data_IF_556658891016
#
_entry.id   IF_556658891016
#
_cell.length_a   1.000
_cell.length_b   1.000
_cell.length_c   1.000
_cell.angle_alpha   90.00
_cell.angle_beta   90.00
_cell.angle_gamma   90.00
#
_symmetry.space_group_name_H-M   'P 1'
#
loop_
_entity.id
_entity.type
_entity.pdbx_description
1 polymer ?
#
# COMPACT_ATOMS: atom_id res chain seq x y z
N UNK A 1 2.58 6.52 -0.38
CA UNK A 1 1.48 6.02 0.51
C UNK A 1 0.33 6.68 0.51
N UNK A 2 -0.75 6.34 -0.14
CA UNK A 2 -2.37 6.64 0.15
C UNK A 2 -2.83 6.94 1.26
N UNK A 3 -3.46 8.35 1.66
CA UNK A 3 -3.26 8.18 3.17
C UNK A 3 -5.01 8.55 3.49
N UNK A 4 -5.73 8.21 4.33
CA UNK A 4 -7.06 8.87 4.49
C UNK A 4 -7.18 8.43 5.81
N UNK A 5 -8.00 9.78 7.42
CA UNK A 5 -8.04 8.80 8.65
C UNK A 5 -6.55 7.63 9.10
N UNK A 6 -5.39 7.97 8.82
CA UNK A 6 -4.47 7.21 9.19
C UNK A 6 -4.06 7.80 10.49
N UNK A 7 -4.05 8.69 11.51
CA UNK A 7 -3.31 9.23 12.27
C UNK A 7 -2.78 8.26 13.29
N UNK A 8 -3.40 7.73 13.69
CA UNK A 8 -3.22 6.00 14.53
C UNK A 8 -2.40 5.48 14.25
N UNK A 9 -2.03 5.36 12.73
CA UNK A 9 -0.79 4.20 12.61
C UNK A 9 0.00 4.55 11.45
N UNK A 10 -0.11 5.62 11.11
CA UNK A 10 1.14 6.36 10.12
C UNK A 10 2.41 6.35 10.57
N UNK A 11 2.68 6.99 11.98
CA UNK A 11 4.09 6.64 12.55
C UNK A 11 4.47 5.56 12.42
N UNK A 12 4.01 4.53 13.20
CA UNK A 12 4.44 3.30 13.02
C UNK A 12 4.94 2.76 11.72
N UNK A 13 3.83 2.92 10.30
CA UNK A 13 4.09 2.48 9.19
C UNK A 13 5.74 3.12 8.67
N UNK A 14 6.00 4.67 9.07
CA UNK A 14 6.86 5.20 8.55
C UNK A 14 8.10 4.82 9.15
N UNK A 15 8.09 4.55 10.91
CA UNK A 15 9.17 4.31 11.41
C UNK A 15 10.00 3.11 10.52
N UNK A 16 8.84 1.71 10.46
CA UNK A 16 9.25 0.76 10.09
C UNK A 16 9.57 0.26 8.59
N UNK A 17 9.88 1.52 7.88
CA UNK A 17 10.25 1.56 6.35
C UNK A 17 11.74 1.66 6.37
N UNK A 18 12.09 0.46 4.98
CA UNK A 18 13.72 0.27 5.07
C UNK A 18 14.44 1.45 4.56
N UNK A 19 14.95 2.39 5.10
CA UNK A 19 15.31 3.67 4.57
C UNK A 19 16.95 3.75 4.02
N UNK A 20 17.39 2.44 4.42
CA UNK A 20 18.77 1.82 3.60
C UNK A 20 18.55 1.60 2.08
N UNK A 21 17.50 1.57 1.81
CA UNK A 21 16.68 0.98 0.01
C UNK A 21 15.76 2.14 -0.55
N UNK A 22 14.94 3.04 0.16
CA UNK A 22 14.05 3.75 -0.04
C UNK A 22 14.49 5.02 -0.07
N UNK A 23 14.79 6.03 -0.80
CA UNK A 23 15.36 6.69 -1.35
C UNK A 23 14.35 8.21 -0.91
N UNK A 24 12.68 7.79 -1.41
CA UNK A 24 11.54 8.73 -1.01
C UNK A 24 10.31 8.12 -0.86
N UNK A 25 9.69 9.46 0.41
CA UNK A 25 8.26 8.76 0.63
C UNK A 25 7.64 9.81 0.24
N UNK A 26 6.53 9.65 -0.69
CA UNK A 26 4.97 10.36 -1.32
C UNK A 26 4.04 9.85 -0.30
N UNK A 27 3.04 10.88 0.20
CA UNK A 27 2.42 10.49 1.17
C UNK A 27 1.33 11.20 0.42
N UNK A 28 -0.39 11.17 -0.17
CA UNK A 28 -0.87 12.03 -0.22
C UNK A 28 -2.63 11.61 0.19
N UNK A 29 -2.60 12.85 1.06
CA UNK A 29 -3.73 12.49 2.20
C UNK A 29 -5.40 13.22 1.70
N UNK A 30 -6.03 12.33 1.29
CA UNK A 30 -7.25 12.06 0.67
C UNK A 30 -8.27 13.36 1.53
N UNK A 31 -8.09 14.20 1.40
CA UNK A 31 -8.98 15.20 2.68
C UNK A 31 -8.94 14.50 3.71
N UNK A 32 -8.10 13.79 4.54
CA UNK A 32 -8.47 13.58 6.48
C UNK A 32 -8.80 14.57 6.86
N UNK A 33 -10.26 14.07 7.81
CA UNK A 33 -10.37 15.07 8.75
C UNK A 33 -10.18 14.48 10.17
N UNK A 34 -8.81 13.41 10.16
CA UNK A 34 -8.17 13.67 11.38
C UNK A 34 -7.16 14.58 11.69
N UNK A 35 -5.85 14.04 12.84
CA UNK A 35 -4.30 14.47 12.96
C UNK A 35 -3.93 13.99 11.64
N UNK A 36 -4.05 13.14 10.08
CA UNK A 36 -2.91 12.48 9.32
C UNK A 36 -2.12 13.32 8.70
N UNK A 37 -2.59 14.57 8.55
CA UNK A 37 -1.72 15.66 7.88
C UNK A 37 -0.93 16.38 8.77
N UNK A 38 -1.16 16.34 9.91
CA UNK A 38 -0.26 17.06 10.94
C UNK A 38 0.56 15.86 11.34
N UNK A 39 0.36 14.68 11.44
CA UNK A 39 1.02 13.86 12.00
C UNK A 39 2.18 13.70 10.86
N UNK A 40 2.23 13.86 9.33
CA UNK A 40 2.51 13.44 8.48
C UNK A 40 3.37 14.78 8.13
N UNK A 41 3.60 16.17 8.72
CA UNK A 41 4.46 17.00 8.38
C UNK A 41 5.52 17.05 9.35
N UNK A 42 4.82 16.24 11.07
CA UNK A 42 5.74 15.86 11.86
C UNK A 42 6.95 14.72 11.47
N UNK A 43 6.03 13.69 10.75
CA UNK A 43 7.59 12.64 10.38
C UNK A 43 8.63 13.19 9.03
N UNK A 44 8.54 14.47 8.99
CA UNK A 44 9.42 15.05 7.90
C UNK A 44 9.50 14.57 6.35
N UNK A 45 8.22 13.86 6.01
CA UNK A 45 8.02 12.77 4.62
C UNK A 45 8.37 13.97 3.34
N UNK A 46 9.33 13.81 2.14
CA UNK A 46 9.60 14.51 2.05
C UNK A 46 8.77 15.44 0.65
N UNK A 47 7.90 14.27 0.60
CA UNK A 47 6.54 14.60 -0.33
C UNK A 47 5.46 14.40 -0.08
N UNK A 48 4.36 15.57 0.26
CA UNK A 48 2.81 15.57 0.99
C UNK A 48 1.98 16.24 0.18
N UNK A 49 1.37 16.07 -0.29
CA UNK A 49 0.30 15.83 -1.00
C UNK A 49 -1.42 15.94 -0.63
N UNK A 50 -1.89 17.01 -0.34
CA UNK A 50 -3.03 17.07 0.26
C UNK A 50 -4.26 17.12 -1.05
N UNK A 51 -5.09 16.64 -1.06
CA UNK A 51 -6.47 16.89 -1.92
C UNK A 51 -7.44 17.90 -1.18
N UNK A 52 -8.41 18.59 -1.64
CA UNK A 52 -9.23 19.45 -1.20
C UNK A 52 -10.37 18.90 -0.78
N UNK A 53 -10.57 17.74 -1.69
CA UNK A 53 -11.56 16.91 -1.42
C UNK A 53 -11.27 15.08 -1.46
N UNK A 54 -12.19 14.50 -0.81
CA UNK A 54 -12.31 13.30 -1.24
C UNK A 54 -12.02 12.51 -2.54
N UNK A 55 -11.01 12.13 -3.00
CA UNK A 55 -11.26 11.71 -4.12
C UNK A 55 -11.23 10.17 -4.15
N UNK A 56 -11.36 9.41 -3.23
CA UNK A 56 -11.46 8.11 -3.01
C UNK A 56 -10.15 7.21 -3.44
N UNK A 57 -10.37 6.55 -3.36
CA UNK A 57 -9.18 5.40 -2.91
C UNK A 57 -8.41 5.19 -4.03
N UNK A 58 -8.73 4.78 -5.26
CA UNK A 58 -8.25 5.20 -6.88
C UNK A 58 -8.08 6.38 -6.99
N UNK A 59 -8.56 7.50 -6.88
CA UNK A 59 -7.60 9.03 -6.79
C UNK A 59 -6.70 8.95 -6.59
N UNK A 60 -6.69 9.00 -4.71
CA UNK A 60 -5.49 9.00 -4.06
C UNK A 60 -4.45 7.98 -4.90
N UNK A 61 -4.43 7.18 -5.66
CA UNK A 61 -3.65 5.92 -5.77
C UNK A 61 -2.70 6.54 -6.75
N UNK A 62 -4.04 6.97 -7.77
CA UNK A 62 -3.05 7.99 -9.41
C UNK A 62 -2.62 9.06 -8.78
N UNK A 63 -2.87 9.98 -8.05
CA UNK A 63 -1.71 11.25 -7.66
C UNK A 63 -0.76 10.27 -7.35
N UNK A 64 -0.68 9.51 -6.10
CA UNK A 64 0.76 8.28 -5.38
C UNK A 64 1.52 8.21 -6.79
N UNK A 65 0.98 7.49 -7.92
CA UNK A 65 1.54 6.98 -9.14
C UNK A 65 2.31 8.32 -10.25
N UNK A 66 1.44 9.22 -10.33
CA UNK A 66 2.02 10.43 -10.91
C UNK A 66 3.07 11.12 -10.62
N UNK A 67 2.84 11.51 -8.83
CA UNK A 67 4.00 11.96 -8.73
C UNK A 67 5.57 10.91 -8.62
N UNK A 68 5.63 10.12 -8.04
CA UNK A 68 6.46 8.88 -8.19
C UNK A 68 7.26 8.94 -10.07
N UNK A 69 6.13 8.83 -10.95
CA UNK A 69 6.90 9.02 -12.18
C UNK A 69 7.22 10.31 -12.62
N UNK A 70 6.86 11.85 -12.27
CA UNK A 70 7.46 12.72 -12.04
C UNK A 70 8.55 13.34 -11.50
N UNK A 71 8.94 12.66 -10.64
CA UNK A 71 10.07 12.20 -9.52
C UNK A 71 11.34 11.27 -10.18
N UNK A 72 10.92 10.52 -11.06
CA UNK A 72 11.40 9.37 -12.40
C UNK A 72 11.93 8.11 -10.92
N UNK A 73 10.87 7.70 -10.58
CA UNK A 73 11.45 6.73 -9.68
C UNK A 73 11.51 5.38 -10.54
N UNK A 74 12.71 4.34 -10.51
CA UNK A 74 12.67 3.04 -11.35
C UNK A 74 11.56 2.13 -10.70
N UNK A 75 11.86 1.97 -9.39
CA UNK A 75 10.75 1.32 -8.60
C UNK A 75 9.65 1.92 -7.76
N UNK A 76 8.49 1.52 -7.87
CA UNK A 76 7.60 2.14 -7.11
C UNK A 76 6.83 1.42 -6.02
N UNK A 77 6.51 1.23 -4.72
CA UNK A 77 6.09 0.29 -3.35
C UNK A 77 4.67 1.44 -3.38
N UNK A 78 3.91 0.82 -3.25
CA UNK A 78 2.41 0.84 -2.88
C UNK A 78 2.27 0.60 -1.54
N UNK A 79 2.37 1.66 -0.40
CA UNK A 79 2.51 1.32 0.70
C UNK A 79 0.93 1.75 1.85
N UNK A 80 0.25 0.89 2.16
CA UNK A 80 -1.01 1.85 3.04
C UNK A 80 -0.39 2.05 4.28
N UNK A 81 -0.85 3.29 4.66
CA UNK A 81 -0.35 3.55 6.45
C UNK A 81 -0.93 2.85 7.22
N UNK A 82 -2.24 2.28 7.28
CA UNK A 82 -2.83 1.71 7.71
C UNK A 82 -2.61 0.28 8.80
N UNK A 83 -1.07 -0.10 8.32
CA UNK A 83 -0.35 -0.93 9.28
C UNK A 83 -0.94 -2.46 8.52
N UNK A 84 -1.83 -2.68 7.33
CA UNK A 84 -1.95 -4.06 7.27
C UNK A 84 -1.52 -4.12 7.10
N UNK A 85 -0.10 -4.12 6.05
CA UNK A 85 1.43 -4.80 5.41
C UNK A 85 2.25 -4.39 5.98
N UNK A 86 3.03 -5.08 6.09
CA UNK A 86 4.46 -4.82 7.09
C UNK A 86 5.56 -4.39 6.03
N UNK A 87 5.60 -3.35 6.58
CA UNK A 87 6.54 -1.80 5.54
C UNK A 87 8.25 -3.16 5.39
N UNK A 88 8.48 -3.82 6.21
CA UNK A 88 9.66 -4.53 6.18
C UNK A 88 9.73 -5.41 4.71
N UNK A 89 8.33 -5.49 4.35
CA UNK A 89 8.61 -6.54 3.24
C UNK A 89 9.48 -6.03 2.30
N UNK A 90 9.32 -4.36 2.03
CA UNK A 90 9.57 -3.39 1.25
C UNK A 90 10.51 -4.14 0.56
N UNK A 91 11.66 -4.62 1.40
CA UNK A 91 13.11 -4.86 0.94
C UNK A 91 13.42 -6.13 0.02
N UNK A 92 12.73 -7.23 0.20
CA UNK A 92 12.10 -8.46 -0.55
C UNK A 92 11.70 -8.63 -1.81
N UNK A 93 10.52 -7.27 -1.77
CA UNK A 93 9.56 -7.30 -2.99
C UNK A 93 10.33 -6.46 -3.43
N UNK A 94 11.10 -5.10 -3.68
CA UNK A 94 11.86 -4.32 -4.26
C UNK A 94 13.00 -4.72 -4.81
N UNK A 95 14.10 -6.08 -3.93
CA UNK A 95 14.99 -6.93 -4.57
C UNK A 95 14.51 -7.76 -5.85
N UNK A 96 13.06 -7.98 -5.58
CA UNK A 96 12.55 -8.90 -6.81
C UNK A 96 12.29 -8.24 -7.91
N UNK A 97 12.22 -7.07 -8.21
CA UNK A 97 11.98 -6.18 -9.70
C UNK A 97 13.86 -5.57 -9.75
N UNK A 98 14.67 -5.23 -8.56
CA UNK A 98 15.80 -4.49 -8.95
C UNK A 98 16.79 -5.24 -9.62
N UNK A 99 16.47 -6.73 -9.03
CA UNK A 99 17.28 -7.86 -10.03
C UNK A 99 16.33 -8.26 -11.16
N UNK A 100 15.50 -7.33 -12.14
CA UNK A 100 14.92 -8.30 -13.39
C UNK A 100 14.14 -9.73 -13.11
N UNK A 101 13.79 -9.84 -11.51
CA UNK A 101 13.40 -11.60 -11.70
C UNK A 101 11.51 -11.13 -12.05
N UNK A 102 11.00 -10.24 -11.70
CA UNK A 102 9.78 -9.68 -11.87
C UNK A 102 9.75 -8.55 -12.03
N UNK A 103 8.38 -8.22 -12.71
CA UNK A 103 8.50 -6.65 -13.86
C UNK A 103 7.44 -6.18 -12.48
N UNK A 104 6.37 -6.61 -11.76
CA UNK A 104 5.44 -6.59 -10.75
C UNK A 104 5.18 -7.62 -9.70
N UNK A 105 5.65 -7.11 -8.19
CA UNK A 105 5.28 -7.74 -7.37
C UNK A 105 3.85 -7.31 -6.32
N UNK A 106 3.39 -8.26 -5.46
CA UNK A 106 2.13 -8.03 -5.02
C UNK A 106 2.09 -9.14 -3.52
N UNK A 107 2.07 -8.37 -2.80
CA UNK A 107 2.13 -8.54 -1.35
C UNK A 107 0.77 -9.59 -0.80
N UNK A 108 0.79 -10.80 -0.76
CA UNK A 108 -0.81 -11.20 -0.02
C UNK A 108 -0.76 -11.78 1.07
N UNK A 109 -1.92 -11.16 1.85
CA UNK A 109 -2.41 -11.28 3.11
C UNK A 109 -2.89 -12.77 3.07
N UNK A 110 -3.34 -13.38 2.25
CA UNK A 110 -3.89 -14.93 2.18
C UNK A 110 -2.92 -15.77 2.27
N UNK A 111 -1.89 -15.76 1.29
CA UNK A 111 -0.64 -16.85 1.35
C UNK A 111 0.16 -17.24 2.50
N UNK A 112 0.09 -16.01 3.57
CA UNK A 112 0.51 -16.37 4.39
C UNK A 112 -0.08 -16.75 5.36
N UNK A 113 0.08 -17.42 6.90
CA UNK A 113 -0.85 -18.36 7.22
C UNK A 113 -1.68 -17.68 8.47
N UNK A 114 -1.52 -16.03 8.47
CA UNK A 114 -1.80 -15.50 9.19
C UNK A 114 -3.18 -14.38 9.25
N UNK A 115 -3.43 -14.60 7.77
CA UNK A 115 -5.27 -14.01 7.60
C UNK A 115 -5.94 -13.91 8.47
N UNK A 116 -6.31 -14.87 9.71
CA UNK A 116 -7.08 -14.94 10.17
C UNK A 116 -6.57 -14.60 11.62
N UNK A 117 -5.45 -15.01 11.60
CA UNK A 117 -4.41 -14.32 12.94
C UNK A 117 -4.15 -13.26 13.57
N UNK A 118 -4.40 -12.21 12.03
CA UNK A 118 -4.17 -11.04 12.36
C UNK A 118 -5.28 -10.31 12.12
N UNK A 119 -6.80 -11.23 12.70
CA UNK A 119 -7.76 -9.98 12.78
C UNK A 119 -8.82 -10.04 11.71
N UNK A 120 -8.53 -10.77 10.82
CA UNK A 120 -9.28 -10.98 9.66
C UNK A 120 -10.75 -11.75 9.85
N UNK A 121 -11.86 -11.09 9.87
CA UNK A 121 -13.09 -11.44 10.28
C UNK A 121 -13.48 -12.70 9.01
N UNK A 122 -13.69 -13.91 9.45
CA UNK A 122 -14.14 -15.14 8.46
C UNK A 122 -14.73 -14.96 7.70
N UNK A 123 -15.95 -14.07 7.67
CA UNK A 123 -17.38 -14.12 6.42
C UNK A 123 -16.60 -12.60 4.93
N UNK A 124 -15.02 -12.03 5.45
CA UNK A 124 -14.08 -11.56 4.53
C UNK A 124 -13.22 -12.68 3.76
N UNK A 125 -12.64 -13.22 4.96
CA UNK A 125 -11.76 -14.04 3.85
C UNK A 125 -12.61 -15.21 3.12
N UNK A 126 -13.95 -15.22 3.26
CA UNK A 126 -14.86 -16.22 2.65
C UNK A 126 -14.99 -15.84 1.25
N UNK A 127 -15.32 -14.29 1.36
CA UNK A 127 -16.18 -13.77 0.06
C UNK A 127 -14.63 -13.09 -0.79
N UNK A 128 -13.88 -12.92 0.27
CA UNK A 128 -12.39 -12.63 -0.69
C UNK A 128 -11.94 -13.78 -1.90
N UNK A 129 -12.23 -15.05 -1.06
CA UNK A 129 -12.09 -16.25 -1.70
C UNK A 129 -12.84 -16.42 -2.84
N UNK A 130 -14.50 -16.50 -2.80
CA UNK A 130 -15.17 -16.86 -3.73
C UNK A 130 -14.79 -15.47 -4.88
N UNK A 131 -14.84 -14.11 -4.61
CA UNK A 131 -14.54 -13.49 -5.77
C UNK A 131 -13.33 -13.69 -6.48
N UNK A 132 -11.67 -14.19 -5.86
CA UNK A 132 -10.96 -14.24 -6.74
C UNK A 132 -10.98 -15.46 -7.34
N UNK A 133 -11.88 -16.78 -7.07
CA UNK A 133 -12.14 -18.17 -8.01
C UNK A 133 -13.05 -17.29 -8.91
N UNK A 134 -14.21 -16.20 -8.75
CA UNK A 134 -14.63 -15.74 -10.00
C UNK A 134 -13.85 -15.18 -11.12
N UNK A 135 -12.95 -14.44 -10.11
CA UNK A 135 -11.82 -13.74 -11.29
C UNK A 135 -10.67 -14.44 -11.97
N UNK A 136 -10.26 -15.30 -11.40
CA UNK A 136 -9.60 -16.53 -11.83
C UNK A 136 -10.09 -16.98 -13.50
N UNK A 137 -11.28 -17.05 -12.81
CA UNK A 137 -12.08 -17.73 -14.24
C UNK A 137 -12.11 -16.71 -15.50
N UNK A 138 -13.01 -15.66 -15.06
CA UNK A 138 -13.21 -14.37 -15.65
C UNK A 138 -11.88 -14.25 -16.74
N UNK A 139 -10.92 -14.06 -16.05
CA UNK A 139 -9.66 -13.30 -16.73
C UNK A 139 -8.55 -14.55 -16.98
N UNK A 140 -9.02 -15.44 -16.64
CA UNK A 140 -8.41 -16.71 -16.97
C UNK A 140 -6.51 -16.67 -16.10
N UNK A 141 -6.97 -16.25 -14.82
CA UNK A 141 -5.35 -16.03 -14.54
C UNK A 141 -5.31 -16.70 -13.06
N UNK A 142 -4.28 -17.13 -12.21
CA UNK A 142 -4.20 -18.09 -11.32
C UNK A 142 -3.75 -17.04 -10.02
N UNK A 143 -4.23 -15.79 -9.46
CA UNK A 143 -3.85 -14.98 -8.90
C UNK A 143 -4.68 -16.09 -7.35
N UNK A 144 -3.50 -15.55 -5.98
CA UNK A 144 -4.06 -16.18 -5.12
C UNK A 144 -5.11 -14.93 -4.49
N UNK A 145 -5.04 -13.77 -4.33
CA UNK A 145 -5.83 -12.50 -4.66
C UNK A 145 -5.71 -11.38 -5.31
N UNK A 146 -6.81 -10.67 -5.34
CA UNK A 146 -6.85 -9.58 -6.49
C UNK A 146 -7.16 -8.32 -5.30
N UNK A 147 -7.81 -8.71 -4.00
CA UNK A 147 -8.19 -7.18 -3.24
C UNK A 147 -7.00 -7.12 -2.53
N UNK A 148 -6.08 -6.59 -2.43
CA UNK A 148 -4.99 -6.51 -1.65
C UNK A 148 -4.52 -5.10 -0.99
N UNK A 149 -5.95 -4.10 -1.53
CA UNK A 149 -5.56 -3.04 -0.90
C UNK A 149 -6.79 -2.46 -0.01
#
# INVERSE_FOLDING_TARGET
MPAYNAAKTLEKTYADIPFDIVDEVILVDDASTDETLQVANGLKIGHIIKHDNNMGYGGNQKTCYTLALQLQADIVVMLHPDYQYNPKLISSMAGLIANDVYKVVIGSRILGKGAMGNGMPVYKYFFNRCLTLFQNILLRQKLSEYHTG
#
